data_IF_861895581961
#
_entry.id   IF_861895581961
#
_cell.length_a   1.000
_cell.length_b   1.000
_cell.length_c   1.000
_cell.angle_alpha   90.00
_cell.angle_beta   90.00
_cell.angle_gamma   90.00
#
_symmetry.space_group_name_H-M   'P 1'
#
loop_
_entity.id
_entity.type
_entity.pdbx_description
1 polymer ?
#
# COMPACT_ATOMS: atom_id res chain seq x y z
N UNK A 1 -17.72 1.37 -5.10
CA UNK A 1 -16.32 0.53 -5.01
C UNK A 1 -15.44 0.92 -6.00
N UNK A 2 -14.68 1.75 -5.29
CA UNK A 2 -13.21 2.25 -5.74
C UNK A 2 -12.43 1.06 -6.69
N UNK A 3 -12.73 0.62 -8.00
CA UNK A 3 -12.43 0.01 -8.97
C UNK A 3 -10.48 0.15 -8.80
N UNK A 4 -10.00 1.62 -8.58
CA UNK A 4 -9.07 1.86 -8.76
C UNK A 4 -7.90 1.16 -8.06
N UNK A 5 -7.43 0.31 -6.93
CA UNK A 5 -6.28 -0.31 -6.69
C UNK A 5 -6.19 -1.46 -6.96
N UNK A 6 -6.74 -2.39 -7.36
CA UNK A 6 -6.14 -3.58 -7.88
C UNK A 6 -6.94 -4.54 -8.72
N UNK A 7 -8.05 -4.07 -9.35
CA UNK A 7 -8.85 -4.71 -10.17
C UNK A 7 -8.44 -5.11 -11.47
N UNK A 8 -8.29 -6.01 -12.30
CA UNK A 8 -7.65 -6.49 -13.66
C UNK A 8 -8.97 -7.03 -14.35
N UNK A 9 -9.08 -6.26 -15.23
CA UNK A 9 -9.92 -7.20 -16.12
C UNK A 9 -9.10 -7.71 -17.46
N UNK A 10 -10.27 -9.00 -17.46
CA UNK A 10 -9.65 -10.50 -17.89
C UNK A 10 -10.35 -10.39 -19.49
N UNK A 11 -10.06 -10.69 -20.22
CA UNK A 11 -10.16 -11.22 -21.58
C UNK A 11 -10.02 -12.49 -22.44
N UNK A 12 -10.94 -13.25 -22.47
CA UNK A 12 -10.86 -15.06 -22.47
C UNK A 12 -10.89 -15.55 -23.99
N UNK A 13 -9.97 -15.56 -24.95
CA UNK A 13 -10.16 -16.04 -26.33
C UNK A 13 -10.29 -17.67 -26.05
N UNK A 14 -10.79 -18.10 -26.97
CA UNK A 14 -10.28 -19.62 -27.93
C UNK A 14 -9.68 -19.48 -28.70
N UNK A 15 -8.39 -19.68 -28.91
CA UNK A 15 -7.72 -19.57 -30.40
C UNK A 15 -7.80 -21.21 -31.06
N UNK A 16 -8.51 -20.78 -32.14
CA UNK A 16 -8.67 -22.01 -33.34
C UNK A 16 -7.93 -21.61 -34.56
N UNK A 17 -7.83 -22.94 -35.33
CA UNK A 17 -7.24 -23.10 -36.66
C UNK A 17 -7.89 -22.26 -37.57
N UNK A 18 -7.53 -21.78 -38.25
CA UNK A 18 -8.33 -21.13 -39.55
C UNK A 18 -9.45 -22.43 -39.97
N UNK A 19 -10.62 -21.72 -40.53
CA UNK A 19 -11.65 -22.71 -40.90
C UNK A 19 -12.59 -23.54 -39.85
N UNK A 20 -12.07 -23.60 -38.73
CA UNK A 20 -12.42 -23.79 -37.22
C UNK A 20 -13.63 -23.01 -36.92
N UNK A 21 -15.15 -23.39 -36.20
CA UNK A 21 -16.22 -22.41 -35.67
C UNK A 21 -16.34 -22.98 -34.53
N UNK A 22 -16.23 -22.07 -33.45
CA UNK A 22 -16.59 -22.05 -32.29
C UNK A 22 -18.65 -22.16 -32.61
N UNK A 23 -18.89 -23.31 -31.66
CA UNK A 23 -20.54 -23.44 -31.71
C UNK A 23 -21.07 -23.33 -30.38
N UNK A 24 -20.31 -23.51 -29.09
CA UNK A 24 -20.81 -23.30 -28.17
C UNK A 24 -19.67 -23.60 -26.84
N UNK A 25 -20.18 -22.92 -25.95
CA UNK A 25 -19.01 -22.52 -24.26
C UNK A 25 -20.35 -23.34 -23.34
N UNK A 26 -20.13 -24.49 -22.89
CA UNK A 26 -21.26 -25.12 -22.05
C UNK A 26 -21.12 -25.89 -20.76
N UNK A 27 -21.99 -26.08 -19.91
CA UNK A 27 -21.66 -27.28 -18.82
C UNK A 27 -22.77 -28.27 -18.91
N UNK A 28 -22.50 -29.34 -18.99
CA UNK A 28 -23.18 -31.18 -18.66
C UNK A 28 -23.20 -31.11 -16.98
N UNK A 29 -24.02 -32.10 -16.80
CA UNK A 29 -23.67 -33.06 -15.64
C UNK A 29 -22.80 -33.67 -15.39
N UNK A 30 -21.89 -34.20 -16.29
CA UNK A 30 -20.53 -34.65 -16.10
C UNK A 30 -18.85 -33.45 -15.99
N UNK A 31 -19.22 -32.52 -16.99
CA UNK A 31 -18.52 -31.47 -16.95
C UNK A 31 -18.87 -30.15 -16.80
N UNK A 32 -18.71 -29.50 -15.59
CA UNK A 32 -19.60 -28.26 -14.68
C UNK A 32 -18.71 -27.31 -15.69
N UNK A 33 -19.41 -26.37 -16.32
CA UNK A 33 -18.58 -24.87 -16.42
C UNK A 33 -18.21 -23.97 -15.46
N UNK A 34 -16.99 -23.49 -14.56
CA UNK A 34 -17.17 -21.98 -14.15
C UNK A 34 -16.53 -21.29 -14.14
N UNK A 35 -16.79 -20.08 -13.91
CA UNK A 35 -16.16 -18.72 -13.66
C UNK A 35 -16.30 -18.42 -12.71
N UNK A 36 -15.04 -17.98 -11.64
CA UNK A 36 -14.94 -17.95 -10.40
C UNK A 36 -13.33 -17.04 -9.66
N UNK A 37 -14.18 -16.29 -9.06
CA UNK A 37 -13.58 -15.00 -8.45
C UNK A 37 -13.15 -15.04 -7.01
N UNK A 38 -12.15 -15.25 -6.34
CA UNK A 38 -11.97 -14.91 -4.72
C UNK A 38 -12.67 -13.47 -4.04
N UNK A 39 -13.55 -12.54 -5.18
CA UNK A 39 -14.21 -11.63 -4.38
C UNK A 39 -15.42 -11.28 -5.04
N UNK A 40 -15.81 -10.24 -6.09
CA UNK A 40 -16.62 -10.60 -6.59
C UNK A 40 -16.08 -10.00 -8.22
N UNK A 41 -17.13 -10.38 -9.04
CA UNK A 41 -17.70 -9.99 -10.50
C UNK A 41 -17.75 -8.58 -10.73
N UNK A 42 -16.61 -7.48 -11.33
CA UNK A 42 -17.15 -5.90 -11.46
C UNK A 42 -18.15 -5.87 -12.35
N UNK A 43 -19.62 -5.00 -12.19
CA UNK A 43 -20.64 -4.49 -13.11
C UNK A 43 -20.68 -3.08 -13.12
N UNK A 44 -20.66 -3.11 -14.67
CA UNK A 44 -21.75 -1.71 -14.27
C UNK A 44 -23.41 -1.62 -14.64
N UNK A 45 -23.80 -1.55 -13.55
CA UNK A 45 -25.27 -1.61 -12.86
C UNK A 45 -26.19 -0.83 -13.65
N UNK A 46 -25.57 0.06 -14.78
CA UNK A 46 -26.19 1.34 -15.55
C UNK A 46 -26.46 1.03 -16.76
N UNK A 47 -25.82 0.69 -17.13
CA UNK A 47 -25.27 0.57 -18.49
C UNK A 47 -24.69 -0.71 -19.46
N UNK A 48 -23.97 -0.78 -18.47
CA UNK A 48 -23.55 -2.89 -18.69
C UNK A 48 -24.59 -3.93 -18.96
N UNK A 49 -24.60 -4.88 -19.52
CA UNK A 49 -25.38 -5.69 -19.79
C UNK A 49 -24.59 -7.31 -19.55
N UNK A 50 -25.40 -8.52 -19.39
CA UNK A 50 -24.70 -9.89 -19.29
C UNK A 50 -24.01 -10.38 -20.71
N UNK A 51 -23.89 -9.96 -21.39
CA UNK A 51 -23.54 -10.35 -23.11
C UNK A 51 -22.52 -9.59 -23.49
N UNK A 52 -21.76 -9.24 -24.17
CA UNK A 52 -20.98 -8.54 -25.06
C UNK A 52 -21.81 -7.84 -26.34
N UNK A 53 -22.46 -8.63 -26.91
CA UNK A 53 -23.28 -8.23 -27.87
C UNK A 53 -24.50 -7.44 -27.87
N UNK A 54 -24.80 -6.87 -26.34
CA UNK A 54 -25.89 -5.94 -26.26
C UNK A 54 -24.82 -4.77 -25.37
N UNK A 55 -23.96 -4.94 -25.32
CA UNK A 55 -23.14 -3.40 -24.21
C UNK A 55 -23.12 -2.48 -26.02
N UNK A 56 -23.93 -1.44 -25.98
CA UNK A 56 -24.07 0.06 -26.33
C UNK A 56 -22.90 0.21 -26.59
N UNK A 57 -22.09 0.38 -27.80
CA UNK A 57 -20.76 0.68 -28.65
C UNK A 57 -20.46 2.16 -28.07
N UNK A 58 -22.07 3.14 -28.18
CA UNK A 58 -21.27 4.70 -28.13
C UNK A 58 -21.56 4.90 -26.95
N UNK A 59 -21.42 3.84 -25.97
CA UNK A 59 -21.48 4.09 -24.16
C UNK A 59 -19.83 3.88 -23.82
N UNK A 60 -19.33 2.91 -24.35
CA UNK A 60 -17.93 2.66 -24.32
C UNK A 60 -17.00 3.57 -23.84
N UNK A 61 -17.15 4.46 -24.18
CA UNK A 61 -15.72 5.59 -23.54
C UNK A 61 -16.80 6.55 -22.65
N UNK A 62 -18.23 5.92 -21.73
CA UNK A 62 -18.72 6.51 -20.65
C UNK A 62 -18.37 5.92 -19.31
N UNK A 63 -18.63 6.28 -18.06
CA UNK A 63 -17.68 5.89 -17.15
C UNK A 63 -17.05 4.95 -17.22
N UNK A 64 -17.39 3.46 -16.58
CA UNK A 64 -16.89 2.24 -16.58
C UNK A 64 -17.37 1.00 -16.90
N UNK A 65 -18.14 1.38 -18.55
CA UNK A 65 -18.56 0.41 -19.44
C UNK A 65 -18.05 -0.62 -20.04
N UNK A 66 -16.91 -0.09 -20.48
CA UNK A 66 -15.65 -0.91 -20.89
C UNK A 66 -15.24 -1.59 -19.94
N UNK A 67 -14.99 -1.81 -18.53
CA UNK A 67 -14.47 -2.30 -17.84
C UNK A 67 -16.12 -3.58 -17.24
N UNK A 68 -16.93 -3.37 -17.62
CA UNK A 68 -17.90 -4.35 -17.20
C UNK A 68 -17.70 -5.98 -17.61
N UNK A 69 -17.99 -6.74 -17.15
CA UNK A 69 -18.60 -8.03 -16.83
C UNK A 69 -18.99 -8.68 -17.08
N UNK A 70 -19.17 -9.98 -18.56
CA UNK A 70 -19.46 -10.80 -19.11
C UNK A 70 -19.43 -11.50 -19.98
N UNK A 71 -20.53 -12.84 -20.45
CA UNK A 71 -19.62 -13.54 -21.41
C UNK A 71 -20.19 -13.00 -22.86
N UNK A 72 -19.47 -13.57 -24.25
CA UNK A 72 -19.85 -13.58 -25.55
C UNK A 72 -19.26 -14.26 -25.95
N UNK A 73 -19.67 -13.98 -27.37
CA UNK A 73 -19.20 -15.24 -28.57
C UNK A 73 -18.44 -14.33 -29.51
N UNK A 74 -17.71 -13.70 -29.22
CA UNK A 74 -16.69 -12.53 -30.11
C UNK A 74 -16.68 -10.77 -30.17
N UNK A 75 -18.16 -10.91 -29.71
CA UNK A 75 -18.36 -9.71 -29.23
C UNK A 75 -17.61 -8.66 -28.08
N UNK A 76 -17.31 -7.66 -28.20
CA UNK A 76 -17.44 -6.74 -27.16
C UNK A 76 -18.35 -5.73 -27.25
N UNK A 77 -19.05 -5.35 -28.04
CA UNK A 77 -20.26 -4.05 -27.87
C UNK A 77 -20.61 -4.88 -29.02
N UNK A 78 -22.37 -3.90 -29.24
CA UNK A 78 -23.09 -3.96 -30.18
C UNK A 78 -22.29 -4.49 -31.84
N UNK A 79 -21.57 -3.55 -31.85
CA UNK A 79 -20.30 -3.36 -33.17
C UNK A 79 -19.12 -3.39 -33.12
N UNK A 80 -18.66 -4.39 -32.33
CA UNK A 80 -17.13 -3.93 -31.96
C UNK A 80 -16.92 -5.81 -31.94
N UNK A 81 -16.02 -6.61 -32.52
CA UNK A 81 -15.40 -7.54 -32.38
C UNK A 81 -14.35 -7.29 -31.28
N UNK A 82 -14.11 -8.02 -30.14
CA UNK A 82 -13.12 -8.49 -29.13
C UNK A 82 -11.94 -9.37 -29.65
N UNK A 83 -10.77 -7.98 -29.75
CA UNK A 83 -9.69 -8.74 -30.55
C UNK A 83 -8.44 -8.59 -29.61
N UNK A 84 -7.46 -9.71 -29.79
CA UNK A 84 -6.34 -10.35 -28.49
C UNK A 84 -5.80 -8.57 -27.91
N UNK A 85 -5.24 -8.70 -27.10
CA UNK A 85 -4.25 -7.20 -26.54
C UNK A 85 -3.22 -7.23 -27.58
N UNK A 86 -2.45 -8.26 -28.13
CA UNK A 86 -1.42 -7.91 -28.76
C UNK A 86 -1.73 -7.01 -30.03
N UNK A 87 -2.72 -6.72 -30.36
CA UNK A 87 -3.54 -6.13 -31.67
C UNK A 87 -3.81 -4.52 -30.69
N UNK A 88 -3.87 -4.54 -29.28
CA UNK A 88 -3.60 -3.09 -28.82
C UNK A 88 -2.80 -2.28 -29.42
N UNK A 89 -2.19 -1.18 -29.52
CA UNK A 89 -1.68 -0.68 -30.21
C UNK A 89 -1.15 0.75 -29.68
N UNK A 90 -2.15 1.17 -28.42
CA UNK A 90 -1.88 2.72 -28.12
C UNK A 90 -1.92 2.52 -26.25
N UNK A 91 -2.19 1.07 -25.78
CA UNK A 91 -1.81 0.50 -24.26
C UNK A 91 -2.86 1.31 -23.46
N UNK A 92 -4.06 1.55 -24.49
CA UNK A 92 -5.81 2.03 -23.28
C UNK A 92 -5.71 1.42 -22.44
N UNK A 93 -7.13 1.34 -22.08
CA UNK A 93 -8.17 0.36 -21.35
C UNK A 93 -8.13 -0.54 -20.85
N UNK A 94 -8.93 -1.00 -22.10
CA UNK A 94 -9.48 -2.64 -22.42
C UNK A 94 -8.15 -3.31 -23.22
N UNK A 95 -7.30 -4.03 -22.87
CA UNK A 95 -6.23 -4.99 -23.49
C UNK A 95 -4.91 -4.08 -23.30
N UNK A 96 -5.03 -3.25 -22.81
CA UNK A 96 -3.90 -2.14 -22.23
C UNK A 96 -2.45 -3.23 -21.61
N UNK A 97 -1.62 -3.10 -21.41
CA UNK A 97 -0.08 -3.38 -21.16
C UNK A 97 -0.24 -4.07 -19.82
N UNK A 98 -1.19 -3.18 -19.13
CA UNK A 98 -1.06 -3.66 -17.61
C UNK A 98 -2.48 -4.42 -17.01
N UNK A 99 -3.20 -4.62 -18.49
CA UNK A 99 -5.10 -5.40 -17.81
C UNK A 99 -5.29 -4.91 -17.01
N UNK A 100 -5.28 -3.93 -16.30
CA UNK A 100 -5.96 -3.59 -14.73
C UNK A 100 -7.15 -2.40 -15.00
N UNK A 101 -7.56 -2.57 -16.28
CA UNK A 101 -8.50 -1.40 -16.50
C UNK A 101 -8.05 0.19 -16.60
N UNK A 102 -6.72 0.10 -16.86
CA UNK A 102 -6.58 1.59 -17.46
C UNK A 102 -5.14 1.99 -18.34
N UNK A 103 -5.29 2.92 -18.64
CA UNK A 103 -4.00 3.30 -19.64
C UNK A 103 -2.85 3.48 -18.92
N UNK A 104 -2.17 3.28 -19.70
CA UNK A 104 -0.22 3.71 -19.72
C UNK A 104 -0.44 4.98 -19.07
N UNK A 105 -0.93 6.17 -19.32
CA UNK A 105 -1.01 7.45 -18.90
C UNK A 105 -1.57 8.24 -17.96
N UNK A 106 -2.35 6.58 -17.47
CA UNK A 106 -3.17 7.27 -16.13
C UNK A 106 -2.48 6.59 -14.68
N UNK A 107 -1.82 6.55 -13.92
CA UNK A 107 -1.51 6.18 -12.34
C UNK A 107 -2.75 5.84 -11.88
N UNK A 108 -3.36 4.30 -11.71
CA UNK A 108 -3.55 3.55 -11.40
C UNK A 108 -5.05 3.10 -12.20
N UNK A 109 -4.97 2.60 -13.13
CA UNK A 109 -5.69 2.30 -14.69
C UNK A 109 -7.27 2.81 -14.69
N UNK A 110 -7.31 3.79 -14.58
CA UNK A 110 -8.80 3.93 -14.67
C UNK A 110 -9.48 4.80 -16.10
N UNK A 111 -11.05 4.23 -16.10
CA UNK A 111 -11.53 4.23 -16.75
C UNK A 111 -11.91 5.47 -17.38
N UNK A 112 -11.93 6.39 -18.17
CA UNK A 112 -12.42 7.55 -18.33
C UNK A 112 -13.67 7.76 -19.16
N UNK A 113 -14.26 8.21 -19.12
CA UNK A 113 -15.26 8.88 -19.86
C UNK A 113 -14.73 10.14 -20.15
N UNK A 114 -15.98 11.56 -20.29
CA UNK A 114 -15.33 12.81 -20.87
C UNK A 114 -14.51 13.22 -20.22
N UNK A 115 -14.04 12.63 -18.81
CA UNK A 115 -13.02 13.33 -17.85
C UNK A 115 -11.71 13.05 -18.61
N UNK A 116 -10.96 14.12 -18.76
CA UNK A 116 -9.60 14.62 -19.54
C UNK A 116 -8.96 14.10 -18.11
N UNK A 117 -9.35 14.18 -16.65
CA UNK A 117 -8.08 13.47 -15.98
C UNK A 117 -8.33 12.56 -14.99
N UNK A 118 -8.97 11.53 -15.88
CA UNK A 118 -9.02 10.45 -15.28
C UNK A 118 -9.06 9.18 -16.05
N UNK A 119 -8.37 9.44 -16.84
CA UNK A 119 -8.45 8.21 -18.07
C UNK A 119 -8.60 8.57 -19.30
N UNK A 120 -8.48 7.71 -20.43
CA UNK A 120 -8.42 8.03 -22.63
C UNK A 120 -9.91 7.60 -22.70
N UNK A 121 -10.14 8.43 -23.86
CA UNK A 121 -11.59 7.48 -24.38
C UNK A 121 -11.20 6.41 -25.27
N UNK A 122 -11.99 5.24 -24.72
CA UNK A 122 -11.76 3.92 -26.18
C UNK A 122 -11.96 4.69 -27.52
N UNK A 123 -10.94 3.95 -28.02
CA UNK A 123 -10.86 3.67 -29.53
C UNK A 123 -11.23 2.26 -29.74
N UNK A 124 -11.18 2.14 -31.37
CA UNK A 124 -10.94 1.31 -32.22
C UNK A 124 -9.76 0.14 -31.77
N UNK A 125 -8.34 1.23 -31.47
CA UNK A 125 -7.51 0.45 -31.06
C UNK A 125 -7.45 -0.39 -29.71
N UNK A 126 -8.49 0.00 -28.92
CA UNK A 126 -8.68 -0.78 -27.50
C UNK A 126 -9.11 -2.19 -27.36
N UNK A 127 -8.44 -3.15 -28.35
CA UNK A 127 -8.78 -4.66 -28.54
C UNK A 127 -9.93 -4.56 -29.00
N UNK A 128 -10.45 -3.79 -29.92
CA UNK A 128 -12.14 -3.77 -30.87
C UNK A 128 -11.88 -3.31 -31.76
N UNK A 129 -12.42 -4.09 -32.60
CA UNK A 129 -12.56 -4.42 -34.29
C UNK A 129 -14.20 -4.26 -34.73
N UNK A 130 -13.88 -2.95 -35.25
CA UNK A 130 -15.34 -2.51 -35.98
C UNK A 130 -16.03 -3.23 -36.54
N UNK A 131 -17.84 -3.80 -36.70
CA UNK A 131 -18.18 -5.12 -37.30
C UNK A 131 -19.34 -5.49 -37.10
N UNK A 132 -19.97 -6.26 -38.01
CA UNK A 132 -21.33 -6.97 -37.53
C UNK A 132 -20.70 -8.20 -36.54
N UNK A 133 -21.49 -7.67 -35.31
CA UNK A 133 -21.26 -9.07 -34.55
C UNK A 133 -22.33 -9.77 -34.38
N UNK A 134 -21.70 -11.38 -34.11
CA UNK A 134 -23.07 -12.45 -34.17
C UNK A 134 -23.77 -11.48 -32.49
N UNK A 135 -25.16 -11.86 -32.64
CA UNK A 135 -25.84 -11.81 -31.03
C UNK A 135 -26.05 -13.68 -30.44
N UNK A 136 -25.45 -13.09 -29.29
CA UNK A 136 -25.40 -14.77 -28.24
C UNK A 136 -26.60 -15.23 -27.89
N UNK A 137 -26.98 -16.38 -27.94
CA UNK A 137 -27.56 -17.33 -27.33
C UNK A 137 -27.44 -17.72 -26.09
N UNK A 138 -27.96 -17.45 -25.18
CA UNK A 138 -27.68 -18.18 -23.48
C UNK A 138 -28.81 -19.21 -23.46
N UNK A 139 -28.56 -20.40 -23.28
CA UNK A 139 -29.42 -21.33 -23.11
C UNK A 139 -29.27 -21.93 -20.99
N UNK A 140 -30.14 -21.98 -20.56
CA UNK A 140 -30.17 -22.70 -19.30
C UNK A 140 -29.09 -22.04 -18.51
N UNK A 141 -28.79 -20.53 -18.37
CA UNK A 141 -28.08 -20.16 -17.92
C UNK A 141 -28.87 -18.58 -16.73
N UNK A 142 -28.04 -18.57 -15.81
CA UNK A 142 -28.50 -17.78 -14.73
C UNK A 142 -27.33 -16.46 -15.18
N UNK A 143 -27.31 -15.64 -15.20
CA UNK A 143 -26.54 -14.41 -15.51
C UNK A 143 -26.66 -13.24 -14.50
N UNK A 144 -27.60 -13.56 -13.28
CA UNK A 144 -27.70 -12.52 -12.72
C UNK A 144 -26.12 -11.92 -11.96
N UNK A 145 -25.02 -12.92 -11.97
CA UNK A 145 -23.75 -12.38 -11.21
C UNK A 145 -22.89 -11.62 -12.35
N UNK A 146 -23.26 -11.25 -13.33
CA UNK A 146 -22.85 -10.56 -14.70
C UNK A 146 -23.86 -9.01 -14.96
N UNK A 147 -25.12 -8.91 -13.80
CA UNK A 147 -25.71 -7.91 -13.78
C UNK A 147 -25.48 -7.28 -12.62
N UNK A 148 -26.71 -7.14 -11.82
CA UNK A 148 -27.73 -6.64 -10.83
C UNK A 148 -27.12 -6.98 -9.17
N UNK A 149 -26.60 -8.61 -9.29
CA UNK A 149 -26.27 -9.37 -7.95
C UNK A 149 -24.70 -9.27 -7.68
N UNK A 150 -24.34 -9.39 -6.66
CA UNK A 150 -23.14 -9.19 -6.36
C UNK A 150 -22.82 -10.69 -6.18
N UNK A 151 -21.67 -11.01 -6.91
CA UNK A 151 -21.01 -12.19 -6.53
C UNK A 151 -19.76 -12.71 -7.21
N UNK A 152 -19.17 -13.75 -7.55
CA UNK A 152 -17.72 -13.71 -7.43
C UNK A 152 -17.98 -15.36 -8.05
N UNK A 153 -19.04 -16.09 -8.59
CA UNK A 153 -18.88 -17.31 -8.75
C UNK A 153 -20.33 -17.74 -10.07
N UNK A 154 -19.77 -18.18 -10.89
CA UNK A 154 -20.97 -18.21 -11.98
C UNK A 154 -20.80 -19.35 -12.06
N UNK A 155 -21.47 -20.92 -12.25
CA UNK A 155 -21.24 -21.99 -12.80
C UNK A 155 -22.88 -22.33 -13.62
N UNK A 156 -22.44 -23.49 -14.32
CA UNK A 156 -23.71 -24.43 -14.31
C UNK A 156 -23.45 -25.61 -14.94
N UNK A 157 -24.11 -26.82 -14.80
CA UNK A 157 -24.23 -28.39 -14.93
C UNK A 157 -25.04 -28.17 -16.55
N UNK A 158 -25.94 -27.34 -16.59
CA UNK A 158 -26.85 -27.77 -18.20
C UNK A 158 -27.72 -26.27 -18.42
N UNK A 159 -26.07 -25.85 -19.02
CA UNK A 159 -26.51 -24.61 -19.76
C UNK A 159 -24.97 -23.98 -20.41
N UNK A 160 -25.78 -23.05 -21.60
CA UNK A 160 -24.46 -22.57 -22.65
C UNK A 160 -25.35 -21.58 -23.04
N UNK A 161 -23.91 -20.65 -23.92
CA UNK A 161 -23.80 -19.67 -24.61
C UNK A 161 -23.37 -20.04 -25.76
N UNK A 162 -23.97 -20.10 -27.35
CA UNK A 162 -23.94 -20.01 -28.10
C UNK A 162 -23.92 -19.19 -29.42
N UNK A 163 -24.12 -19.42 -30.28
CA UNK A 163 -24.50 -18.61 -32.07
C UNK A 163 -24.73 -19.82 -32.92
N UNK A 164 -26.11 -19.53 -33.22
CA UNK A 164 -26.21 -20.26 -34.21
C UNK A 164 -25.87 -20.51 -35.76
N UNK A 165 -25.02 -21.95 -36.11
CA UNK A 165 -24.12 -21.58 -36.94
C UNK A 165 -22.61 -21.62 -36.43
N UNK A 166 -22.57 -21.21 -35.38
CA UNK A 166 -21.04 -20.86 -34.61
C UNK A 166 -20.84 -19.35 -35.26
N UNK A 167 -19.44 -19.33 -34.79
CA UNK A 167 -18.96 -18.23 -34.86
C UNK A 167 -17.48 -18.34 -35.50
N UNK A 168 -16.26 -17.46 -36.13
CA UNK A 168 -14.90 -17.58 -36.22
C UNK A 168 -14.39 -16.17 -34.98
N UNK A 169 -13.20 -15.99 -35.32
CA UNK A 169 -12.84 -14.96 -34.77
C UNK A 169 -13.07 -13.61 -35.89
N UNK A 170 -13.11 -12.55 -34.89
CA UNK A 170 -12.81 -11.17 -35.60
C UNK A 170 -11.75 -10.89 -36.74
N UNK A 171 -10.72 -11.99 -36.63
CA UNK A 171 -9.17 -11.19 -37.25
C UNK A 171 -9.09 -12.86 -38.05
N UNK A 172 -8.00 -13.03 -39.59
CA UNK A 172 -7.12 -14.10 -39.22
C UNK A 172 -6.76 -15.36 -38.64
N UNK A 173 -6.39 -14.81 -37.52
CA UNK A 173 -6.31 -15.43 -36.30
C UNK A 173 -7.00 -16.65 -35.94
N UNK A 174 -8.70 -16.14 -36.43
CA UNK A 174 -9.46 -16.94 -35.78
C UNK A 174 -9.36 -17.16 -34.22
N UNK A 175 -9.34 -16.20 -33.72
CA UNK A 175 -9.50 -15.72 -32.05
C UNK A 175 -10.88 -15.43 -31.97
N UNK A 176 -11.67 -15.99 -31.04
CA UNK A 176 -13.02 -16.27 -30.50
C UNK A 176 -12.99 -15.65 -28.60
N UNK A 177 -13.28 -13.74 -29.17
CA UNK A 177 -13.17 -13.90 -27.50
C UNK A 177 -14.84 -14.15 -26.95
N UNK A 178 -14.43 -15.19 -25.56
CA UNK A 178 -15.79 -15.98 -24.83
C UNK A 178 -16.27 -15.04 -23.65
N UNK A 179 -15.53 -14.36 -22.34
CA UNK A 179 -15.75 -13.86 -21.67
C UNK A 179 -14.80 -12.34 -21.63
N UNK A 180 -15.32 -11.08 -20.62
CA UNK A 180 -14.61 -10.31 -20.58
C UNK A 180 -15.16 -10.35 -18.69
N UNK A 181 -13.77 -10.46 -17.56
CA UNK A 181 -14.47 -10.30 -16.44
C UNK A 181 -13.34 -9.43 -15.41
N UNK A 182 -14.08 -8.46 -15.00
CA UNK A 182 -13.39 -7.48 -14.11
C UNK A 182 -13.60 -7.98 -12.26
N UNK A 183 -12.27 -8.47 -12.13
CA UNK A 183 -12.20 -8.29 -10.48
C UNK A 183 -11.03 -8.25 -9.99
N UNK A 184 -11.23 -7.40 -8.49
CA UNK A 184 -9.68 -7.50 -7.77
C UNK A 184 -9.45 -8.75 -6.94
N UNK A 185 -10.48 -9.77 -7.38
CA UNK A 185 -9.38 -11.50 -6.97
C UNK A 185 -8.92 -11.54 -8.18
N UNK A 186 -8.52 -12.75 -7.61
CA UNK A 186 -8.17 -13.82 -8.42
C UNK A 186 -9.38 -14.96 -8.84
N UNK A 187 -9.17 -14.91 -10.24
CA UNK A 187 -9.67 -15.53 -11.18
C UNK A 187 -8.91 -17.00 -11.72
N UNK A 188 -10.41 -17.80 -11.53
CA UNK A 188 -10.58 -19.33 -11.91
C UNK A 188 -11.24 -19.54 -13.14
N UNK A 189 -11.16 -20.64 -13.79
CA UNK A 189 -12.10 -21.37 -14.85
C UNK A 189 -11.77 -22.96 -14.74
N UNK A 190 -13.02 -23.22 -15.10
CA UNK A 190 -13.35 -24.49 -16.04
C UNK A 190 -13.97 -24.40 -17.37
N UNK A 191 -13.78 -24.22 -18.92
CA UNK A 191 -14.32 -24.12 -19.45
C UNK A 191 -14.71 -25.80 -20.04
N UNK A 192 -15.53 -26.13 -20.78
CA UNK A 192 -15.83 -26.90 -21.69
C UNK A 192 -16.88 -26.08 -23.17
N UNK A 193 -16.09 -26.82 -24.06
CA UNK A 193 -16.54 -25.97 -25.84
C UNK A 193 -16.38 -26.99 -26.66
N UNK A 194 -17.47 -26.72 -27.50
CA UNK A 194 -17.86 -27.60 -29.21
C UNK A 194 -17.29 -26.38 -30.32
N UNK A 195 -16.30 -26.98 -31.04
CA UNK A 195 -15.79 -26.49 -31.71
C UNK A 195 -16.21 -27.32 -33.10
N UNK A 196 -17.15 -26.81 -34.31
CA UNK A 196 -17.13 -27.32 -35.52
C UNK A 196 -16.12 -27.01 -36.30
N UNK A 197 -16.26 -28.70 -37.35
CA UNK A 197 -14.86 -28.63 -38.44
C UNK A 197 -15.44 -28.34 -39.39
N UNK A 198 -14.44 -27.92 -39.96
CA UNK A 198 -14.80 -27.23 -41.59
C UNK A 198 -15.11 -28.01 -42.48
N UNK A 199 -15.82 -27.66 -43.25
CA UNK A 199 -16.65 -28.65 -44.67
C UNK A 199 -15.81 -29.36 -45.37
N UNK A 200 -14.38 -28.82 -45.98
CA UNK A 200 -13.47 -29.39 -46.21
C UNK A 200 -12.49 -30.72 -45.45
N UNK A 201 -13.06 -30.34 -44.16
CA UNK A 201 -12.18 -31.58 -43.03
C UNK A 201 -12.55 -32.69 -42.46
N UNK A 202 -14.27 -32.50 -43.12
CA UNK A 202 -15.22 -33.53 -42.46
C UNK A 202 -15.06 -34.86 -43.68
N UNK A 203 -15.85 -35.87 -43.17
CA UNK A 203 -15.24 -36.92 -43.73
C UNK A 203 -16.73 -37.37 -44.04
N UNK A 204 -16.74 -38.00 -45.46
CA UNK A 204 -18.20 -38.58 -45.47
C UNK A 204 -18.56 -39.90 -45.72
N UNK A 205 -17.96 -40.47 -44.20
CA UNK A 205 -18.09 -41.69 -43.97
C UNK A 205 -18.83 -41.94 -42.68
N UNK A 206 -19.60 -43.11 -42.37
CA UNK A 206 -20.17 -43.28 -41.33
C UNK A 206 -19.41 -43.24 -40.00
N UNK A 207 -19.75 -42.10 -39.07
CA UNK A 207 -18.64 -42.12 -37.55
C UNK A 207 -17.91 -41.16 -37.71
N UNK A 208 -17.90 -40.22 -38.59
CA UNK A 208 -17.53 -38.95 -38.68
C UNK A 208 -18.31 -37.93 -38.07
N UNK A 209 -17.22 -36.67 -37.28
CA UNK A 209 -18.20 -35.69 -36.34
C UNK A 209 -17.90 -34.37 -37.47
N UNK A 210 -18.90 -33.46 -37.01
CA UNK A 210 -18.81 -32.05 -37.85
C UNK A 210 -18.43 -31.43 -36.63
N UNK A 211 -18.40 -31.80 -35.26
CA UNK A 211 -17.39 -31.62 -34.40
C UNK A 211 -16.51 -31.82 -33.73
N UNK A 212 -15.50 -30.82 -32.27
CA UNK A 212 -15.28 -31.63 -31.47
C UNK A 212 -15.53 -30.82 -29.92
N UNK A 213 -15.59 -32.33 -29.19
CA UNK A 213 -16.04 -31.33 -28.01
C UNK A 213 -14.82 -31.51 -27.07
N UNK A 214 -14.60 -30.48 -26.63
CA UNK A 214 -12.65 -29.93 -25.61
C UNK A 214 -13.79 -30.29 -24.27
N UNK A 215 -12.97 -30.60 -23.12
CA UNK A 215 -13.29 -30.77 -21.86
C UNK A 215 -11.64 -30.35 -21.26
N UNK A 216 -12.05 -29.63 -20.13
CA UNK A 216 -10.85 -29.39 -19.14
C UNK A 216 -10.20 -30.98 -18.32
N UNK A 217 -11.03 -31.99 -18.22
CA UNK A 217 -10.50 -33.26 -17.97
C UNK A 217 -11.75 -34.03 -18.87
N UNK A 218 -11.23 -35.83 -18.59
CA UNK A 218 -11.93 -36.72 -19.21
C UNK A 218 -12.58 -37.33 -18.10
N UNK A 219 -13.78 -37.65 -18.57
CA UNK A 219 -14.24 -38.52 -17.40
C UNK A 219 -14.64 -39.95 -17.85
N UNK A 220 -14.85 -40.87 -16.98
CA UNK A 220 -15.20 -42.36 -17.43
C UNK A 220 -15.98 -42.73 -18.39
N UNK A 221 -17.39 -41.90 -18.77
CA UNK A 221 -18.17 -41.89 -19.73
C UNK A 221 -17.44 -41.31 -20.95
N UNK A 222 -16.77 -40.34 -21.18
CA UNK A 222 -15.91 -40.18 -22.06
C UNK A 222 -15.03 -41.24 -22.86
N UNK A 223 -15.26 -41.83 -21.93
CA UNK A 223 -13.84 -43.38 -22.72
C UNK A 223 -15.51 -44.48 -23.21
N UNK A 224 -14.71 -45.02 -24.42
CA UNK A 224 -15.50 -46.03 -24.71
C UNK A 224 -14.54 -47.58 -24.79
N UNK A 225 -15.41 -48.87 -24.36
CA UNK A 225 -14.55 -49.54 -23.29
C UNK A 225 -13.27 -49.81 -23.63
N UNK A 226 -12.63 -49.78 -22.44
CA UNK A 226 -11.23 -50.01 -22.16
C UNK A 226 -10.37 -48.92 -22.44
N UNK A 227 -10.69 -47.80 -21.79
CA UNK A 227 -9.61 -46.73 -21.69
C UNK A 227 -9.99 -45.51 -22.61
N UNK A 228 -10.29 -45.71 -23.90
CA UNK A 228 -10.17 -44.89 -25.30
C UNK A 228 -11.13 -44.14 -25.33
N UNK A 229 -10.74 -42.55 -25.35
CA UNK A 229 -11.74 -42.00 -25.65
C UNK A 229 -12.17 -41.58 -26.80
N UNK A 230 -13.58 -41.27 -26.75
CA UNK A 230 -14.50 -41.21 -27.91
C UNK A 230 -13.94 -40.38 -29.05
N UNK A 231 -13.94 -40.75 -30.29
CA UNK A 231 -13.25 -39.71 -31.13
C UNK A 231 -13.32 -38.31 -31.33
N UNK A 232 -14.78 -37.73 -31.10
CA UNK A 232 -14.55 -36.46 -31.31
C UNK A 232 -14.52 -35.72 -29.74
N UNK A 233 -14.10 -35.85 -28.67
CA UNK A 233 -13.77 -35.63 -27.23
C UNK A 233 -12.42 -35.87 -27.10
N UNK A 234 -11.92 -34.68 -26.77
CA UNK A 234 -10.53 -34.10 -25.99
C UNK A 234 -10.87 -33.39 -24.74
N UNK A 235 -9.32 -34.28 -24.45
CA UNK A 235 -8.95 -32.85 -23.40
C UNK A 235 -8.44 -32.16 -23.81
N UNK A 236 -8.71 -30.80 -22.62
CA UNK A 236 -7.25 -29.72 -23.11
C UNK A 236 -7.06 -29.02 -21.71
N UNK A 237 -6.39 -29.16 -20.83
CA UNK A 237 -5.76 -28.54 -19.73
C UNK A 237 -6.08 -27.31 -19.87
N UNK A 238 -6.10 -26.07 -20.94
CA UNK A 238 -5.79 -24.79 -21.24
C UNK A 238 -6.98 -24.36 -20.85
N UNK A 239 -8.17 -25.16 -21.29
CA UNK A 239 -9.56 -25.03 -20.45
C UNK A 239 -9.56 -24.76 -18.96
N UNK A 240 -8.54 -25.00 -18.40
CA UNK A 240 -8.62 -25.06 -17.05
C UNK A 240 -7.35 -24.13 -16.21
N UNK A 241 -8.10 -22.75 -16.18
CA UNK A 241 -6.96 -21.31 -15.20
C UNK A 241 -7.48 -21.49 -13.82
N UNK A 242 -6.03 -20.72 -13.26
CA UNK A 242 -5.96 -20.20 -12.14
C UNK A 242 -5.06 -19.13 -11.87
N UNK A 243 -5.98 -17.80 -11.77
CA UNK A 243 -4.71 -16.82 -11.47
C UNK A 243 -4.16 -17.06 -10.11
N UNK A 244 -2.43 -17.32 -10.51
CA UNK A 244 -1.53 -17.21 -9.30
C UNK A 244 -1.49 -15.77 -9.29
N UNK A 245 -1.33 -15.46 -7.60
CA UNK A 245 -1.05 -14.48 -7.28
C UNK A 245 0.39 -13.96 -8.17
N UNK A 246 0.89 -12.85 -8.20
CA UNK A 246 2.70 -12.65 -8.30
C UNK A 246 2.81 -12.46 -7.15
N UNK A 247 4.38 -13.32 -6.90
CA UNK A 247 4.39 -12.87 -5.39
C UNK A 247 5.23 -11.23 -5.59
N UNK A 248 6.21 -11.44 -5.08
CA UNK A 248 7.18 -9.56 -4.62
C UNK A 248 8.13 -9.78 -5.67
N UNK A 249 8.52 -10.70 -5.92
CA UNK A 249 9.49 -10.88 -7.62
C UNK A 249 9.03 -11.29 -8.30
N UNK A 250 7.21 -10.99 -9.01
CA UNK A 250 7.09 -11.33 -10.00
C UNK A 250 6.93 -12.44 -10.48
N UNK A 251 7.12 -13.82 -9.84
CA UNK A 251 7.25 -15.05 -9.75
C UNK A 251 5.00 -15.34 -9.47
N UNK A 252 4.58 -15.93 -10.52
CA UNK A 252 3.05 -16.14 -10.27
C UNK A 252 3.39 -17.55 -9.32
N UNK A 253 2.60 -17.59 -8.51
CA UNK A 253 2.16 -18.15 -7.40
C UNK A 253 3.93 -19.08 -6.47
N UNK A 254 4.48 -17.61 -6.78
CA UNK A 254 5.94 -17.72 -5.24
C UNK A 254 5.85 -17.45 -4.44
N UNK A 255 6.84 -17.70 -3.74
CA UNK A 255 6.55 -18.17 -2.18
C UNK A 255 7.39 -16.24 -1.33
N UNK A 256 7.42 -15.47 -2.41
CA UNK A 256 7.53 -13.98 -2.07
C UNK A 256 6.21 -13.54 -1.67
N UNK A 257 5.28 -13.36 -0.51
CA UNK A 257 4.13 -12.58 -0.52
C UNK A 257 4.42 -12.13 0.65
N UNK A 258 3.23 -11.00 0.51
CA UNK A 258 3.51 -9.84 1.65
C UNK A 258 2.96 -10.25 2.88
N UNK A 259 3.77 -9.91 4.10
CA UNK A 259 4.28 -10.83 5.60
C UNK A 259 4.98 -12.34 5.24
N UNK A 260 5.90 -12.55 4.33
CA UNK A 260 6.88 -13.22 4.38
C UNK A 260 7.85 -12.82 4.16
N UNK A 261 8.70 -13.35 4.94
CA UNK A 261 10.40 -13.40 5.06
C UNK A 261 10.96 -12.72 3.72
N UNK A 262 12.32 -11.42 3.79
CA UNK A 262 12.83 -10.97 2.68
C UNK A 262 14.08 -10.70 3.76
N UNK A 263 15.06 -10.01 2.79
CA UNK A 263 16.52 -9.67 3.34
C UNK A 263 16.34 -8.41 2.45
N UNK A 264 16.52 -7.23 3.54
CA UNK A 264 16.57 -5.56 2.54
C UNK A 264 17.86 -5.58 2.86
N UNK A 265 19.12 -6.38 2.71
CA UNK A 265 20.49 -6.23 2.88
C UNK A 265 20.73 -4.70 3.67
N UNK A 266 20.03 -4.79 4.55
CA UNK A 266 20.58 -3.50 5.65
C UNK A 266 20.51 -4.46 7.11
N UNK A 267 21.90 -3.63 7.43
CA UNK A 267 22.59 -4.68 8.64
C UNK A 267 21.52 -3.94 10.14
N UNK A 268 21.43 -2.83 10.01
CA UNK A 268 20.84 -2.02 11.00
C UNK A 268 19.29 -2.90 11.51
N UNK A 269 18.87 -3.12 10.46
CA UNK A 269 17.56 -3.82 10.66
C UNK A 269 17.06 -5.22 10.53
N UNK A 270 16.01 -6.05 10.90
CA UNK A 270 15.83 -7.84 10.73
C UNK A 270 14.22 -8.01 11.17
N UNK A 271 13.85 -9.19 11.06
CA UNK A 271 12.84 -9.52 10.79
C UNK A 271 12.36 -8.97 9.84
N UNK A 272 13.18 -9.13 8.85
CA UNK A 272 12.56 -8.20 7.43
C UNK A 272 11.24 -9.26 6.81
N UNK A 273 10.32 -8.41 6.44
CA UNK A 273 8.75 -9.04 5.83
C UNK A 273 8.66 -8.09 4.78
N UNK A 274 8.40 -8.86 3.64
CA UNK A 274 7.57 -8.15 2.28
C UNK A 274 6.30 -7.36 2.84
N UNK A 275 6.56 -5.76 2.24
CA UNK A 275 4.79 -5.08 2.69
C UNK A 275 3.91 -5.46 1.82
N UNK A 276 3.02 -4.91 1.47
CA UNK A 276 1.68 -5.15 0.89
C UNK A 276 2.18 -4.64 -0.26
N UNK A 277 3.10 -3.49 -0.62
CA UNK A 277 3.58 -2.99 -2.03
C UNK A 277 4.89 -3.34 -2.15
N UNK A 278 4.97 -4.74 -1.83
CA UNK A 278 6.49 -5.83 -2.63
C UNK A 278 7.78 -4.59 -2.16
N UNK A 279 7.34 -4.05 -0.67
CA UNK A 279 9.04 -3.27 -0.46
C UNK A 279 9.16 -4.39 0.58
N UNK A 280 10.80 -5.04 0.22
CA UNK A 280 11.41 -5.93 1.77
C UNK A 280 11.47 -4.49 2.49
N UNK A 281 11.04 -5.01 4.05
CA UNK A 281 11.24 -4.17 5.31
C UNK A 281 11.69 -4.44 6.36
N UNK A 282 12.49 -4.04 6.87
CA UNK A 282 12.68 -5.13 8.40
C UNK A 282 12.46 -3.96 9.30
N UNK A 283 12.32 -4.35 11.05
CA UNK A 283 12.62 -3.45 12.15
C UNK A 283 13.72 -3.19 12.12
N UNK A 284 14.05 -1.44 12.99
CA UNK A 284 15.38 -1.86 13.18
C UNK A 284 15.81 -2.92 14.51
N UNK A 285 17.45 -3.12 14.42
CA UNK A 285 17.26 -3.70 15.31
C UNK A 285 17.47 -2.82 17.11
N UNK A 286 17.69 -2.99 18.00
CA UNK A 286 18.08 -2.10 19.22
C UNK A 286 19.27 -2.48 19.66
N UNK A 287 19.28 -1.76 20.79
CA UNK A 287 20.35 -1.98 21.56
C UNK A 287 20.98 -3.65 22.22
N UNK A 288 20.11 -4.20 22.08
CA UNK A 288 20.09 -5.80 22.87
C UNK A 288 19.53 -6.77 21.67
N UNK A 289 20.30 -5.88 20.58
CA UNK A 289 19.78 -7.17 19.28
C UNK A 289 18.48 -7.22 18.91
N UNK A 290 17.28 -6.85 19.43
CA UNK A 290 15.85 -7.32 18.95
C UNK A 290 15.65 -6.48 18.09
N UNK A 291 14.87 -7.35 16.72
CA UNK A 291 14.67 -6.08 16.01
C UNK A 291 13.22 -5.63 16.71
N UNK A 292 12.81 -4.11 16.48
CA UNK A 292 11.76 -3.50 16.66
C UNK A 292 11.55 -3.43 18.26
N UNK A 293 12.81 -3.81 19.02
CA UNK A 293 12.70 -3.36 20.12
C UNK A 293 12.99 -2.45 21.06
N UNK A 294 12.69 -2.32 22.42
CA UNK A 294 12.78 -0.56 22.88
C UNK A 294 13.96 -0.16 23.39
N UNK A 295 14.86 -0.48 23.00
CA UNK A 295 16.24 -0.32 23.89
C UNK A 295 17.05 0.27 22.93
N UNK A 296 16.54 1.76 22.61
CA UNK A 296 16.81 2.57 21.15
C UNK A 296 17.69 3.32 22.04
N UNK A 297 18.61 3.87 21.03
CA UNK A 297 18.94 5.53 21.21
C UNK A 297 18.29 6.52 22.66
N UNK A 298 18.59 7.44 23.84
CA UNK A 298 18.20 7.89 24.52
C UNK A 298 17.00 7.34 25.37
N UNK A 299 16.85 5.90 24.99
CA UNK A 299 16.03 4.98 26.19
C UNK A 299 16.48 4.83 27.71
N UNK A 300 15.91 4.53 28.24
CA UNK A 300 16.56 3.90 29.68
C UNK A 300 16.47 2.98 29.70
N UNK A 301 17.80 2.65 30.64
CA UNK A 301 18.88 1.56 30.79
C UNK A 301 19.42 1.13 32.17
N UNK A 302 20.10 0.07 32.06
CA UNK A 302 20.67 -0.29 33.34
C UNK A 302 22.24 -0.43 33.59
N UNK A 303 22.98 0.44 33.92
CA UNK A 303 24.29 -0.11 32.91
C UNK A 303 25.33 -0.97 34.54
N UNK A 304 24.46 -0.78 35.72
CA UNK A 304 24.69 -1.90 37.09
C UNK A 304 25.93 -1.10 37.52
N UNK A 305 25.68 0.14 37.21
CA UNK A 305 26.84 1.34 38.24
C UNK A 305 25.94 1.81 39.16
N UNK A 306 26.02 1.91 40.23
CA UNK A 306 25.05 2.28 41.57
C UNK A 306 25.79 3.74 41.53
N UNK A 307 26.22 4.06 41.33
CA UNK A 307 26.92 5.69 41.06
C UNK A 307 26.64 6.31 40.25
N UNK A 308 26.01 5.45 39.26
CA UNK A 308 25.23 6.61 37.91
C UNK A 308 23.74 6.54 37.63
N UNK A 309 23.29 7.10 37.60
CA UNK A 309 21.59 7.67 37.81
C UNK A 309 21.26 8.21 36.02
N UNK A 310 20.27 8.11 35.78
CA UNK A 310 19.56 8.11 34.71
C UNK A 310 20.24 7.26 33.27
N UNK A 311 20.65 6.35 33.29
CA UNK A 311 21.22 5.84 32.68
C UNK A 311 20.24 5.63 31.54
N UNK A 312 21.20 5.96 30.53
CA UNK A 312 20.31 5.98 28.92
C UNK A 312 21.36 5.47 27.79
N UNK A 313 20.63 5.05 26.89
CA UNK A 313 21.21 3.77 25.72
C UNK A 313 21.54 5.40 24.87
N UNK A 314 23.15 5.12 24.61
CA UNK A 314 24.07 6.08 23.85
C UNK A 314 23.32 5.87 22.04
N UNK A 315 24.47 6.43 21.46
CA UNK A 315 24.14 6.27 19.46
C UNK A 315 24.89 5.21 19.42
N UNK A 316 25.93 4.57 20.33
CA UNK A 316 26.44 3.14 19.82
C UNK A 316 26.48 1.72 21.01
N UNK A 317 24.70 2.60 21.40
CA UNK A 317 24.56 1.02 22.27
C UNK A 317 25.24 1.04 23.04
N UNK A 318 25.73 1.57 24.20
CA UNK A 318 26.35 1.41 25.43
C UNK A 318 25.57 2.42 26.13
N UNK A 319 25.14 1.26 27.46
CA UNK A 319 24.41 2.06 28.44
C UNK A 319 25.21 2.59 29.65
N UNK A 320 24.77 3.95 29.21
CA UNK A 320 25.75 5.18 30.38
C UNK A 320 25.17 6.17 30.87
N UNK A 321 25.28 5.80 31.79
CA UNK A 321 24.60 6.88 33.15
C UNK A 321 25.56 8.17 33.82
N UNK A 322 25.01 9.36 34.27
CA UNK A 322 25.27 10.51 34.91
C UNK A 322 25.73 10.27 36.42
N UNK A 323 26.90 10.34 36.47
CA UNK A 323 28.08 10.20 37.83
C UNK A 323 26.99 11.49 38.61
N UNK A 324 26.36 10.97 39.93
CA UNK A 324 26.18 12.42 40.57
C UNK A 324 27.06 13.06 41.08
N UNK A 325 27.21 14.50 40.91
CA UNK A 325 27.73 15.09 42.16
C UNK A 325 26.58 15.34 42.91
N UNK A 326 26.30 14.74 44.23
CA UNK A 326 25.65 15.32 45.45
C UNK A 326 26.13 16.54 45.56
N UNK A 327 25.19 17.57 44.97
CA UNK A 327 25.33 18.98 45.55
C UNK A 327 24.45 19.05 46.66
N UNK A 328 25.30 18.60 47.62
CA UNK A 328 24.48 18.88 49.35
C UNK A 328 24.25 20.33 48.96
N UNK A 329 22.73 20.63 49.07
CA UNK A 329 21.94 21.40 48.90
C UNK A 329 22.13 22.21 50.01
N UNK A 330 23.51 23.23 50.03
CA UNK A 330 23.67 23.79 51.77
C UNK A 330 22.70 24.97 51.59
N UNK A 331 22.01 25.04 52.48
CA UNK A 331 20.79 26.33 52.53
C UNK A 331 21.53 27.69 52.20
N UNK A 332 20.88 27.64 51.41
CA UNK A 332 21.05 29.02 50.22
C UNK A 332 21.33 30.14 51.23
N UNK A 333 22.33 31.30 51.35
CA UNK A 333 22.90 32.47 51.42
C UNK A 333 22.52 33.10 50.37
N UNK A 334 21.17 33.86 50.54
CA UNK A 334 21.03 34.97 49.29
C UNK A 334 20.81 36.10 49.57
N UNK A 335 21.04 36.97 48.88
CA UNK A 335 21.36 38.62 49.06
C UNK A 335 20.50 39.48 47.67
N UNK A 336 20.09 40.46 48.26
CA UNK A 336 19.94 41.28 46.88
C UNK A 336 20.14 42.65 47.00
N UNK A 337 20.44 43.26 45.86
CA UNK A 337 21.24 44.94 45.67
C UNK A 337 19.91 45.62 45.05
N UNK A 338 19.47 46.63 45.98
CA UNK A 338 18.47 47.70 45.75
C UNK A 338 18.36 48.94 45.84
N UNK A 339 18.27 49.99 45.61
CA UNK A 339 18.36 49.93 43.67
C UNK A 339 19.57 50.24 43.24
N UNK A 340 19.90 49.55 42.16
CA UNK A 340 20.99 49.49 41.47
C UNK A 340 20.66 49.67 40.12
N UNK A 341 20.64 50.91 39.56
CA UNK A 341 21.62 51.38 39.95
C UNK A 341 21.31 52.72 41.44
N UNK A 342 22.74 52.75 42.03
CA UNK A 342 22.49 53.47 43.69
C UNK A 342 22.83 54.75 43.43
N UNK A 343 22.45 55.51 43.97
CA UNK A 343 23.11 57.46 44.48
C UNK A 343 23.96 56.87 45.87
N UNK A 344 23.16 57.55 47.07
CA UNK A 344 24.05 57.81 48.25
C UNK A 344 23.63 56.82 48.55
N UNK A 345 23.15 55.71 48.89
CA UNK A 345 23.05 54.56 49.17
C UNK A 345 22.41 53.26 48.36
N UNK A 346 22.33 52.07 49.07
CA UNK A 346 22.33 50.54 48.61
C UNK A 346 22.01 50.33 49.86
N UNK A 347 20.25 49.27 49.47
CA UNK A 347 19.99 48.26 50.65
C UNK A 347 20.29 47.30 50.17
N UNK A 348 20.86 46.17 51.07
CA UNK A 348 21.41 44.58 51.31
C UNK A 348 20.32 43.77 51.68
N UNK A 349 19.22 43.22 51.08
CA UNK A 349 18.24 42.70 51.83
C UNK A 349 19.00 40.80 51.67
N UNK A 350 19.16 40.26 52.42
CA UNK A 350 20.00 39.19 52.84
C UNK A 350 19.30 38.42 53.61
N UNK A 351 18.94 36.83 53.29
CA UNK A 351 18.34 36.34 53.36
C UNK A 351 19.17 34.53 53.86
N UNK A 352 19.24 34.03 55.18
CA UNK A 352 20.38 33.02 55.14
C UNK A 352 20.00 32.10 56.10
N UNK A 353 19.83 30.98 55.93
CA UNK A 353 19.00 29.91 56.95
C UNK A 353 19.80 29.01 57.69
N UNK A 354 21.19 29.16 58.03
CA UNK A 354 21.86 29.25 58.95
C UNK A 354 23.02 30.61 59.31
N UNK A 355 23.03 30.96 60.56
CA UNK A 355 23.63 31.96 61.19
C UNK A 355 25.37 31.96 61.16
N UNK A 356 25.53 32.89 60.44
CA UNK A 356 26.92 32.75 59.95
C UNK A 356 27.54 34.53 60.13
N UNK A 357 28.62 34.90 60.30
CA UNK A 357 29.14 36.15 60.53
C UNK A 357 29.15 36.77 58.93
N UNK A 358 28.89 37.50 58.28
CA UNK A 358 28.60 37.66 57.56
C UNK A 358 29.67 39.47 56.86
N UNK A 359 30.05 39.42 55.53
CA UNK A 359 31.02 40.90 55.37
C UNK A 359 30.56 41.09 54.24
N UNK A 360 30.95 42.58 53.98
CA UNK A 360 30.30 42.83 52.60
C UNK A 360 31.52 43.21 52.27
N UNK A 361 32.07 43.54 50.74
CA UNK A 361 33.37 43.94 50.32
C UNK A 361 32.91 44.96 48.97
N UNK A 362 33.05 46.04 48.92
CA UNK A 362 32.62 46.74 47.61
C UNK A 362 34.07 47.28 46.52
N UNK A 363 34.68 46.51 45.20
CA UNK A 363 35.71 46.55 44.69
C UNK A 363 35.46 47.65 43.55
N UNK A 364 36.59 47.93 42.98
CA UNK A 364 36.45 48.73 41.86
C UNK A 364 36.74 47.97 41.00
N UNK A 365 36.69 48.35 39.66
CA UNK A 365 37.17 47.35 38.45
C UNK A 365 38.62 47.18 38.18
N UNK A 366 39.99 47.40 38.73
CA UNK A 366 41.13 47.39 39.29
C UNK A 366 41.29 46.34 40.38
N UNK A 367 39.86 46.13 41.10
CA UNK A 367 39.75 45.22 42.38
C UNK A 367 40.25 45.52 43.66
N UNK A 368 40.54 46.74 43.49
CA UNK A 368 41.13 47.38 45.10
C UNK A 368 39.99 48.04 45.54
N UNK A 369 39.35 47.25 47.09
CA UNK A 369 38.43 47.84 47.76
C UNK A 369 38.37 48.93 48.06
N UNK A 370 37.35 49.47 47.91
CA UNK A 370 36.75 50.59 48.34
C UNK A 370 36.00 51.15 49.14
N UNK A 371 35.00 50.19 49.57
CA UNK A 371 34.41 49.73 51.08
C UNK A 371 34.11 48.48 51.76
N UNK A 372 34.75 48.54 52.65
CA UNK A 372 34.73 47.10 53.26
C UNK A 372 33.57 47.43 55.07
N UNK A 373 32.56 46.10 54.77
CA UNK A 373 31.71 46.51 56.16
C UNK A 373 31.42 45.08 56.73
N UNK A 374 31.36 45.01 57.96
CA UNK A 374 31.03 43.96 58.81
C UNK A 374 29.50 43.81 59.11
N UNK A 375 28.83 42.82 58.50
CA UNK A 375 27.20 43.03 58.45
C UNK A 375 26.79 42.29 59.97
N UNK A 376 27.98 41.71 60.63
CA UNK A 376 27.56 40.41 61.85
C UNK A 376 27.02 39.18 61.80
N UNK A 377 26.32 38.70 62.49
CA UNK A 377 25.89 37.04 62.37
C UNK A 377 24.70 37.63 61.71
N UNK A 378 24.02 37.24 60.52
CA UNK A 378 23.29 37.15 59.76
C UNK A 378 22.00 35.85 59.92
N UNK A 379 21.29 35.36 60.37
CA UNK A 379 20.32 34.37 60.17
C UNK A 379 19.01 34.80 60.15
N UNK A 380 18.34 34.33 59.10
CA UNK A 380 16.71 34.78 58.42
C UNK A 380 17.00 35.49 58.08
N UNK A 381 16.05 36.42 57.37
CA UNK A 381 16.14 37.40 56.48
C UNK A 381 16.20 39.01 57.48
N UNK A 382 17.19 39.42 56.90
CA UNK A 382 17.98 41.26 57.22
C UNK A 382 18.28 42.20 55.91
N UNK A 383 17.35 43.04 56.27
CA UNK A 383 18.06 44.64 55.23
C UNK A 383 19.09 45.33 56.33
N UNK A 384 19.98 45.48 55.20
CA UNK A 384 21.48 46.40 55.76
C UNK A 384 21.51 47.56 54.70
N UNK A 385 21.18 49.24 55.02
CA UNK A 385 21.55 50.05 54.61
C UNK A 385 22.92 50.12 54.14
N UNK A 386 23.52 50.83 53.27
CA UNK A 386 25.24 50.54 52.73
C UNK A 386 25.16 52.12 52.30
N UNK A 387 26.17 52.75 52.99
CA UNK A 387 26.46 54.53 52.42
C UNK A 387 27.48 54.36 51.08
N UNK A 388 26.93 55.00 50.79
CA UNK A 388 27.96 55.02 49.15
C UNK A 388 28.52 56.40 48.77
N UNK A 389 27.88 57.79 49.92
CA UNK A 389 28.38 58.98 49.99
C UNK A 389 29.88 59.25 49.50
N UNK A 390 30.63 58.51 50.65
CA UNK A 390 32.17 58.45 49.84
C UNK A 390 32.50 58.10 48.85
N UNK A 391 31.78 57.07 47.89
CA UNK A 391 31.97 55.62 46.59
C UNK A 391 31.79 57.15 45.24
N UNK A 392 33.02 57.04 44.44
CA UNK A 392 32.74 57.63 43.52
C UNK A 392 31.79 56.86 42.03
N UNK A 393 31.05 57.68 41.46
CA UNK A 393 30.60 57.56 40.03
C UNK A 393 30.87 56.62 39.51
N UNK A 394 30.78 55.16 39.18
CA UNK A 394 31.73 54.18 38.61
C UNK A 394 30.76 52.72 38.74
N UNK A 395 31.13 51.18 38.21
CA UNK A 395 30.83 50.47 38.19
C UNK A 395 31.85 49.58 39.50
N UNK A 396 31.10 48.57 40.00
CA UNK A 396 31.86 48.30 41.46
C UNK A 396 31.31 46.69 41.24
N UNK A 397 32.35 45.66 41.66
CA UNK A 397 31.85 44.72 42.19
C UNK A 397 31.78 44.29 43.83
N UNK A 398 30.25 43.99 44.14
CA UNK A 398 29.80 43.71 45.52
C UNK A 398 30.37 42.48 46.24
N UNK A 399 30.98 42.19 46.53
CA UNK A 399 31.39 40.58 47.15
C UNK A 399 30.88 40.40 48.67
N UNK A 400 29.66 39.07 48.53
CA UNK A 400 29.33 39.15 50.14
C UNK A 400 29.66 37.92 50.65
N UNK A 401 30.02 37.48 51.83
CA UNK A 401 30.88 36.40 52.42
C UNK A 401 30.26 35.95 53.50
N UNK A 402 29.52 35.20 53.46
CA UNK A 402 28.71 34.24 54.72
C UNK A 402 29.48 33.35 55.15
N UNK A 403 30.00 33.30 56.35
CA UNK A 403 30.63 31.35 56.75
C UNK A 403 31.55 31.07 55.92
N UNK A 404 31.25 30.32 54.94
CA UNK A 404 32.03 29.42 53.62
C UNK A 404 31.17 29.93 52.48
N UNK A 405 30.20 30.56 52.54
CA UNK A 405 29.33 30.87 50.94
C UNK A 405 29.91 32.15 50.94
N UNK A 406 29.81 32.66 49.78
CA UNK A 406 30.36 33.72 48.87
C UNK A 406 29.22 34.20 47.47
N UNK A 407 28.88 35.27 47.16
CA UNK A 407 27.67 35.64 46.71
C UNK A 407 28.39 36.79 46.08
N UNK A 408 28.46 37.29 45.09
CA UNK A 408 29.04 38.48 43.61
C UNK A 408 27.91 38.76 42.99
N UNK A 409 27.86 40.31 42.85
CA UNK A 409 27.11 41.11 42.30
C UNK A 409 27.47 42.68 41.36
N UNK A 410 27.03 42.93 40.93
CA UNK A 410 27.63 43.82 40.62
C UNK A 410 26.55 45.15 40.89
N UNK A 411 27.22 46.06 40.92
CA UNK A 411 27.01 47.51 41.91
C UNK A 411 27.12 48.78 40.51
N UNK A 412 26.02 49.31 40.45
CA UNK A 412 26.52 50.37 39.73
C UNK A 412 26.07 51.89 40.64
N UNK A 413 27.22 52.80 40.72
CA UNK A 413 27.04 54.20 41.53
C UNK A 413 26.90 55.06 40.64
N UNK A 414 25.73 55.84 40.40
CA UNK A 414 25.53 57.15 40.14
C UNK A 414 25.73 58.21 40.48
#
# INVERSE_FOLDING_TARGET
>A
MCIRDRAKTYRIFVNMKPGYILQSVYGNTEHSLDLTTTTEFWNNTDRGDVTGDLIDAARLDENTVALDSWITMGAASDDHWGIPKTNDIDGSIVGGANNDGGSNGVPGGLLVNNDVLIGVPLTTADGLLSGTVPAVNTIGLTLDVFNDTPGGSFATTNGAWAILGGTTGGTNDNQVLIAQLTTSGQLSFHLNMRIGIPDSLQCQSPGCHEYIDYYATIVPSDTAGGGITVENIFSNPTLTYVDQAVDCLGQAGGPALPGTACDDNNPDTGADTWSTSCVCEGLLIDCENVPGGSALPTTPCDDNNASTFNDTWSANCICEGTVGINEVHTPAFTAQVHPNPANEFVMLSLSAAVGSSTTATITDMTGRIVLALELGRIHGDRSVSVDLSGVAAGTYTLTLVHGALRQVQPLVKR
#
